data_IF_565011119984
#
_entry.id   IF_565011119984
#
_cell.length_a   1.000
_cell.length_b   1.000
_cell.length_c   1.000
_cell.angle_alpha   90.00
_cell.angle_beta   90.00
_cell.angle_gamma   90.00
#
_symmetry.space_group_name_H-M   'P 1'
#
loop_
_entity.id
_entity.type
_entity.pdbx_description
1 polymer ?
#
# COMPACT_ATOMS: atom_id res chain seq x y z
N UNK A 1 -23.42 6.75 -11.00
CA UNK A 1 -22.19 6.45 -12.31
C UNK A 1 -20.96 6.38 -11.84
N UNK A 2 -20.31 6.95 -10.99
CA UNK A 2 -19.01 6.68 -10.71
C UNK A 2 -18.67 5.17 -10.03
N UNK A 3 -19.65 5.14 -9.54
CA UNK A 3 -19.24 3.81 -8.48
C UNK A 3 -19.13 2.65 -9.27
N UNK A 4 -20.16 2.04 -10.20
CA UNK A 4 -20.37 1.38 -11.16
C UNK A 4 -18.72 1.21 -12.38
N UNK A 5 -18.50 2.62 -12.17
CA UNK A 5 -17.19 2.96 -13.41
C UNK A 5 -16.24 2.20 -12.24
N UNK A 6 -16.05 2.35 -11.35
CA UNK A 6 -14.96 1.86 -10.65
C UNK A 6 -14.98 0.39 -10.22
N UNK A 7 -16.00 0.56 -10.01
CA UNK A 7 -16.37 -1.24 -9.88
C UNK A 7 -16.25 -2.18 -11.34
N UNK A 8 -15.62 -1.74 -12.18
CA UNK A 8 -16.09 -2.09 -13.25
C UNK A 8 -14.84 -1.65 -13.89
N UNK A 9 -14.13 -1.11 -13.30
CA UNK A 9 -12.26 -0.79 -13.65
C UNK A 9 -12.08 -1.99 -12.92
N UNK A 10 -12.43 -2.41 -11.63
CA UNK A 10 -11.43 -3.44 -10.85
C UNK A 10 -11.94 -4.82 -11.09
N UNK A 11 -12.92 -5.17 -12.03
CA UNK A 11 -13.22 -6.63 -12.61
C UNK A 11 -12.43 -6.22 -14.02
N UNK A 12 -12.30 -5.36 -15.02
CA UNK A 12 -11.21 -5.31 -15.60
C UNK A 12 -10.11 -5.90 -15.53
N UNK A 13 -9.43 -4.62 -14.64
CA UNK A 13 -8.15 -5.09 -14.01
C UNK A 13 -7.84 -6.43 -13.24
N UNK A 14 -9.06 -6.71 -12.41
CA UNK A 14 -8.64 -8.26 -11.71
C UNK A 14 -8.03 -9.07 -13.11
N UNK A 15 -9.30 -9.45 -14.37
CA UNK A 15 -9.39 -10.10 -15.53
C UNK A 15 -7.82 -9.96 -16.38
N UNK A 16 -7.42 -8.86 -16.36
CA UNK A 16 -6.10 -8.52 -16.98
C UNK A 16 -4.60 -9.02 -16.15
N UNK A 17 -4.87 -8.57 -14.55
CA UNK A 17 -3.86 -9.46 -13.60
C UNK A 17 -3.95 -11.34 -13.85
N UNK A 18 -5.24 -11.58 -13.75
CA UNK A 18 -5.38 -13.20 -14.22
C UNK A 18 -4.66 -13.59 -15.05
N UNK A 19 -4.91 -12.63 -16.73
CA UNK A 19 -4.64 -13.41 -17.57
C UNK A 19 -3.16 -13.15 -17.61
N UNK A 20 -2.83 -12.31 -17.33
CA UNK A 20 -1.26 -12.08 -17.51
C UNK A 20 -0.44 -12.85 -16.45
N UNK A 21 -1.04 -13.41 -15.43
CA UNK A 21 -0.13 -14.24 -14.59
C UNK A 21 -0.20 -15.74 -15.09
N UNK A 22 -1.14 -15.69 -15.83
CA UNK A 22 -1.43 -17.05 -16.61
C UNK A 22 -0.02 -17.79 -17.75
N UNK A 23 -0.39 -16.26 -18.49
CA UNK A 23 0.73 -16.17 -19.58
C UNK A 23 2.46 -16.29 -19.03
N UNK A 24 2.61 -15.40 -17.70
CA UNK A 24 3.93 -15.28 -17.09
C UNK A 24 4.21 -17.24 -16.71
N UNK A 25 3.21 -17.57 -15.94
CA UNK A 25 2.98 -19.11 -15.23
C UNK A 25 3.74 -19.88 -16.08
N UNK A 26 3.31 -19.68 -17.39
CA UNK A 26 3.28 -21.17 -19.01
C UNK A 26 4.98 -21.34 -19.44
N UNK A 27 5.15 -19.52 -19.67
CA UNK A 27 6.58 -19.17 -19.87
C UNK A 27 7.48 -19.51 -19.10
N UNK A 28 7.73 -19.73 -17.74
CA UNK A 28 7.86 -20.20 -16.76
C UNK A 28 8.11 -21.51 -17.04
N UNK A 29 7.14 -22.24 -16.46
CA UNK A 29 6.75 -23.72 -16.84
C UNK A 29 7.81 -24.47 -18.22
N UNK A 30 7.02 -23.68 -19.21
CA UNK A 30 8.16 -24.09 -20.34
C UNK A 30 9.64 -23.69 -20.20
N UNK A 31 10.43 -23.10 -19.55
CA UNK A 31 11.87 -22.77 -19.68
C UNK A 31 12.63 -23.39 -18.66
N UNK A 32 11.28 -24.10 -17.22
CA UNK A 32 11.79 -24.91 -16.27
C UNK A 32 11.73 -26.25 -17.07
N UNK A 33 11.04 -26.87 -17.75
CA UNK A 33 10.60 -28.05 -18.61
C UNK A 33 11.78 -27.99 -18.98
N UNK A 34 12.64 -27.05 -20.21
CA UNK A 34 13.75 -27.16 -20.99
C UNK A 34 14.96 -27.73 -20.09
N UNK A 35 15.24 -26.62 -19.06
CA UNK A 35 16.30 -27.29 -18.40
C UNK A 35 16.06 -28.24 -16.98
N UNK A 36 15.31 -28.78 -16.99
CA UNK A 36 15.50 -29.18 -15.62
C UNK A 36 14.84 -30.76 -15.67
N UNK A 37 13.94 -31.07 -16.69
CA UNK A 37 13.15 -32.12 -17.02
C UNK A 37 11.83 -32.24 -16.21
N UNK A 38 10.94 -32.78 -16.28
CA UNK A 38 9.34 -32.61 -15.02
C UNK A 38 9.63 -32.73 -14.39
N UNK A 39 9.77 -32.03 -13.76
CA UNK A 39 9.74 -31.73 -12.33
C UNK A 39 8.19 -32.01 -11.26
N UNK A 40 8.08 -33.04 -11.19
CA UNK A 40 7.27 -33.36 -10.43
C UNK A 40 6.80 -32.52 -8.96
N UNK A 41 5.81 -31.79 -9.65
CA UNK A 41 5.29 -31.06 -8.70
C UNK A 41 4.60 -31.87 -7.54
N UNK A 42 5.09 -31.78 -6.23
CA UNK A 42 5.04 -33.13 -5.62
C UNK A 42 3.58 -33.14 -5.49
N UNK A 43 3.11 -34.20 -5.78
CA UNK A 43 1.61 -34.91 -4.95
C UNK A 43 1.43 -35.28 -3.75
N UNK A 44 0.83 -34.08 -2.94
CA UNK A 44 0.87 -34.67 -1.67
C UNK A 44 -0.38 -33.31 -0.88
N UNK A 45 -0.18 -31.92 -0.83
CA UNK A 45 -0.74 -30.88 -0.43
C UNK A 45 -2.31 -30.83 -1.15
N UNK A 46 -3.43 -31.58 -0.27
CA UNK A 46 -4.29 -30.85 -0.11
C UNK A 46 -5.30 -30.36 -0.44
N UNK A 47 -5.03 -29.19 -1.54
CA UNK A 47 -5.57 -27.87 -1.83
C UNK A 47 -6.56 -27.43 -0.79
N UNK A 48 -7.51 -28.37 -0.57
CA UNK A 48 -8.50 -28.13 0.72
C UNK A 48 -7.74 -27.68 1.85
N UNK A 49 -6.86 -28.34 2.54
CA UNK A 49 -5.58 -28.23 3.38
C UNK A 49 -5.14 -26.81 3.16
N UNK A 50 -4.46 -26.32 1.86
CA UNK A 50 -3.77 -24.50 2.22
C UNK A 50 -5.43 -23.74 1.80
N UNK A 51 -6.44 -24.22 1.27
CA UNK A 51 -7.67 -23.12 1.42
C UNK A 51 -7.75 -22.98 3.17
N UNK A 52 -7.85 -23.84 3.84
CA UNK A 52 -8.37 -23.62 5.10
C UNK A 52 -7.52 -23.06 5.71
N UNK A 53 -5.99 -23.32 5.75
CA UNK A 53 -5.13 -22.58 6.41
C UNK A 53 -4.86 -21.18 5.95
N UNK A 54 -5.01 -21.06 4.76
CA UNK A 54 -5.30 -18.89 4.47
C UNK A 54 -6.37 -18.51 4.99
N UNK A 55 -7.48 -19.10 5.23
CA UNK A 55 -8.47 -18.60 5.56
C UNK A 55 -8.69 -18.71 7.02
N UNK A 56 -7.94 -19.53 7.53
CA UNK A 56 -8.26 -19.49 9.04
C UNK A 56 -7.36 -18.48 9.45
N UNK A 57 -5.97 -18.25 8.69
CA UNK A 57 -4.95 -17.16 8.60
C UNK A 57 -5.38 -15.92 8.58
N UNK A 58 -5.82 -15.23 7.51
CA UNK A 58 -6.64 -14.35 7.03
C UNK A 58 -8.09 -14.16 8.56
N UNK A 59 -8.73 -15.07 8.74
CA UNK A 59 -9.48 -14.97 10.17
C UNK A 59 -9.10 -14.58 11.16
N UNK A 60 -7.50 -15.01 11.69
CA UNK A 60 -6.95 -14.76 12.80
C UNK A 60 -6.37 -13.12 12.55
N UNK A 61 -5.83 -12.72 11.55
CA UNK A 61 -5.40 -11.69 11.27
C UNK A 61 -6.17 -10.50 11.51
N UNK A 62 -7.47 -10.55 10.95
CA UNK A 62 -8.90 -9.74 10.90
C UNK A 62 -9.50 -9.81 12.79
N UNK A 63 -9.22 -10.75 13.15
CA UNK A 63 -9.34 -10.62 14.54
C UNK A 63 -8.56 -9.77 15.50
N UNK A 64 -7.32 -10.50 15.15
CA UNK A 64 -6.33 -9.56 15.84
C UNK A 64 -6.05 -8.20 15.44
N UNK A 65 -6.21 -8.00 14.71
CA UNK A 65 -6.41 -6.45 14.39
C UNK A 65 -7.55 -5.54 14.88
N UNK A 66 -8.54 -6.17 14.58
CA UNK A 66 -9.78 -5.52 15.48
C UNK A 66 -9.84 -5.64 17.18
N UNK A 67 -9.25 -6.62 17.66
CA UNK A 67 -8.79 -6.51 19.02
C UNK A 67 -7.91 -5.74 19.76
N UNK A 68 -6.71 -5.43 18.77
CA UNK A 68 -5.64 -4.46 18.64
C UNK A 68 -6.41 -3.21 18.67
N UNK A 69 -7.10 -2.52 17.73
CA UNK A 69 -7.62 -1.49 17.16
C UNK A 69 -8.60 -1.39 18.52
N UNK A 70 -9.61 -1.85 18.99
CA UNK A 70 -10.59 -2.06 19.46
C UNK A 70 -9.75 -1.54 21.54
N UNK A 71 -9.10 -2.28 21.35
CA UNK A 71 -7.96 -2.25 23.13
C UNK A 71 -7.37 -0.58 22.71
N UNK A 72 -6.52 -0.27 21.46
CA UNK A 72 -5.97 1.13 21.93
C UNK A 72 -7.13 2.07 21.47
N UNK A 73 -8.06 1.64 21.25
CA UNK A 73 -9.21 2.85 20.90
C UNK A 73 -9.84 3.57 22.71
N UNK A 74 -9.95 2.05 23.43
CA UNK A 74 -10.40 2.31 24.48
C UNK A 74 -9.37 2.66 25.43
N UNK A 75 -8.14 2.61 25.47
CA UNK A 75 -7.14 3.08 25.97
C UNK A 75 -7.21 4.69 25.78
N UNK A 76 -7.36 5.36 24.58
CA UNK A 76 -7.04 6.10 24.33
C UNK A 76 -7.97 7.19 24.64
N UNK A 77 -9.27 6.60 24.51
CA UNK A 77 -10.70 7.48 25.02
C UNK A 77 -10.33 7.72 26.64
N UNK A 78 -9.73 6.66 27.74
CA UNK A 78 -9.70 6.72 28.96
C UNK A 78 -8.41 8.06 29.01
N UNK A 79 -7.58 8.27 28.34
CA UNK A 79 -7.17 9.04 28.41
C UNK A 79 -7.18 10.65 27.89
N UNK A 80 -8.28 10.53 27.41
CA UNK A 80 -9.49 11.76 27.19
C UNK A 80 -8.95 12.65 25.49
N UNK A 81 -8.40 11.16 24.80
CA UNK A 81 -8.14 11.63 23.18
C UNK A 81 -9.34 11.82 22.72
N UNK A 82 -9.83 12.98 21.57
CA UNK A 82 -10.83 13.12 21.49
C UNK A 82 -10.88 11.70 19.95
N UNK A 83 -12.30 11.22 20.00
CA UNK A 83 -12.70 10.43 19.07
C UNK A 83 -12.46 10.50 17.28
N UNK A 84 -12.52 12.13 17.05
CA UNK A 84 -12.16 12.27 15.88
C UNK A 84 -10.24 12.38 15.54
N UNK A 85 -9.57 12.67 16.31
CA UNK A 85 -8.25 12.20 16.61
C UNK A 85 -7.67 10.77 16.60
N UNK A 86 -8.58 9.76 17.16
CA UNK A 86 -8.85 8.40 17.39
C UNK A 86 -9.11 7.83 15.88
N UNK A 87 -9.94 8.22 15.20
CA UNK A 87 -10.52 7.59 13.55
C UNK A 87 -9.56 8.24 12.92
N UNK A 88 -8.90 9.39 13.17
CA UNK A 88 -7.72 9.58 12.24
C UNK A 88 -6.57 9.11 12.63
N UNK A 89 -6.36 8.28 13.38
CA UNK A 89 -4.73 7.77 13.90
C UNK A 89 -5.61 6.38 13.92
N UNK A 90 -5.86 5.90 14.74
CA UNK A 90 -5.54 4.61 15.87
C UNK A 90 -6.53 3.53 14.63
N UNK A 91 -7.62 4.30 14.35
CA UNK A 91 -8.21 3.40 13.54
C UNK A 91 -8.39 3.19 12.32
N UNK A 92 -7.71 4.36 11.65
CA UNK A 92 -6.99 4.95 9.79
C UNK A 92 -5.90 3.02 9.92
N UNK A 93 -4.67 3.74 10.69
CA UNK A 93 -3.61 2.63 10.87
C UNK A 93 -3.92 1.33 11.38
N UNK A 94 -4.92 1.23 11.93
CA UNK A 94 -5.16 -0.15 12.41
C UNK A 94 -5.93 -1.16 11.63
N UNK A 95 -6.77 -0.65 10.55
CA UNK A 95 -7.78 -1.06 9.73
C UNK A 95 -6.70 -2.03 8.44
N UNK A 96 -5.11 -1.02 8.20
CA UNK A 96 -4.81 -1.52 7.71
C UNK A 96 -3.10 -2.43 8.09
N UNK A 97 -3.63 -2.76 9.35
CA UNK A 97 -2.70 -3.89 9.93
C UNK A 97 -2.84 -4.84 9.40
N UNK A 98 -3.77 -5.46 9.15
CA UNK A 98 -3.42 -7.00 8.31
C UNK A 98 -2.63 -7.03 7.06
N UNK A 99 -2.57 -6.08 6.31
CA UNK A 99 -1.46 -5.69 5.10
C UNK A 99 -0.71 -5.30 5.50
N UNK A 100 -0.46 -4.42 6.50
CA UNK A 100 1.33 -4.31 7.39
C UNK A 100 1.86 -5.86 7.71
N UNK A 101 0.99 -6.66 8.07
CA UNK A 101 1.54 -7.70 9.37
C UNK A 101 1.87 -9.08 8.21
N UNK A 102 1.08 -9.02 7.09
CA UNK A 102 0.98 -9.90 5.72
C UNK A 102 2.90 -9.20 5.11
N UNK A 103 2.58 -7.51 4.66
CA UNK A 103 3.93 -7.30 3.84
C UNK A 103 5.08 -7.24 4.44
N UNK A 104 5.16 -7.32 6.13
CA UNK A 104 6.33 -7.64 6.93
C UNK A 104 6.61 -9.18 7.29
N UNK A 105 6.14 -10.20 7.10
CA UNK A 105 6.27 -11.08 7.02
C UNK A 105 6.72 -11.96 5.78
N UNK A 106 6.32 -11.45 4.84
CA UNK A 106 6.62 -11.41 3.27
C UNK A 106 7.87 -11.20 2.72
N UNK A 107 8.21 -9.94 3.37
CA UNK A 107 9.36 -9.20 3.18
C UNK A 107 10.60 -9.61 3.96
N UNK A 108 9.96 -10.07 5.58
CA UNK A 108 11.57 -10.98 6.13
C UNK A 108 11.55 -12.48 5.64
N UNK A 109 11.02 -12.93 4.66
CA UNK A 109 10.69 -14.22 4.03
C UNK A 109 11.77 -14.29 2.94
N UNK A 110 11.84 -12.70 2.41
CA UNK A 110 12.57 -12.86 1.06
C UNK A 110 11.21 -12.48 -0.07
N UNK A 111 10.20 -12.58 0.59
CA UNK A 111 9.06 -12.29 -0.81
C UNK A 111 8.59 -11.11 -1.16
N UNK A 112 9.60 -10.15 -1.53
CA UNK A 112 9.30 -8.85 -1.75
C UNK A 112 8.33 -8.47 -2.81
N UNK A 113 7.97 -9.44 -4.16
CA UNK A 113 7.13 -9.06 -4.60
C UNK A 113 5.46 -9.48 -4.19
N UNK A 114 5.34 -10.09 -3.24
CA UNK A 114 4.45 -10.24 -2.29
C UNK A 114 4.15 -9.14 -1.77
N UNK A 115 5.01 -8.70 -0.91
CA UNK A 115 4.78 -7.52 -0.22
C UNK A 115 4.29 -6.37 -1.09
N UNK A 116 5.47 -6.31 -1.77
CA UNK A 116 4.86 -4.84 -2.75
C UNK A 116 3.43 -5.41 -3.40
N UNK A 117 3.26 -6.33 -3.87
CA UNK A 117 2.13 -6.42 -4.58
C UNK A 117 0.23 -6.68 -3.50
N UNK A 118 0.86 -6.65 -2.01
CA UNK A 118 -0.01 -6.90 -1.15
C UNK A 118 -0.73 -5.30 -0.72
N UNK A 119 0.66 -4.09 -0.95
CA UNK A 119 0.34 -2.75 -0.50
C UNK A 119 -0.56 -2.20 -1.76
N UNK A 120 -0.13 -2.44 -2.86
CA UNK A 120 -0.30 -2.07 -3.78
C UNK A 120 -1.83 -2.39 -4.89
N UNK A 121 -2.09 -3.67 -4.21
CA UNK A 121 -3.08 -4.45 -4.44
C UNK A 121 -3.95 -4.00 -3.75
N UNK A 122 -4.01 -3.83 -2.17
CA UNK A 122 -4.71 -2.98 -0.88
C UNK A 122 -5.06 -1.61 -1.48
N UNK A 123 -4.32 -0.93 -1.89
CA UNK A 123 -5.17 0.24 -2.31
C UNK A 123 -5.25 0.12 -3.32
N UNK A 124 -5.59 -0.33 -4.29
CA UNK A 124 -6.36 -0.15 -5.63
C UNK A 124 -7.85 -1.21 -5.44
N UNK A 125 -7.46 -1.83 -4.61
CA UNK A 125 -9.23 -2.57 -3.99
C UNK A 125 -10.11 -1.83 -3.34
N UNK A 126 -9.31 -0.77 -2.27
CA UNK A 126 -9.71 -0.05 -1.66
C UNK A 126 -10.31 1.15 -2.42
N UNK A 127 -9.64 1.71 -3.40
CA UNK A 127 -10.49 2.82 -4.63
C UNK A 127 -11.34 2.12 -5.48
N UNK A 128 -10.87 0.52 -5.97
CA UNK A 128 -12.02 0.73 -7.32
C UNK A 128 -13.35 -0.83 -7.08
N UNK A 129 -12.68 -1.13 -5.57
CA UNK A 129 -13.70 -2.37 -4.91
C UNK A 129 -14.47 -1.08 -4.09
N UNK A 130 -13.80 -1.24 -2.52
CA UNK A 130 -14.75 -0.59 -1.98
C UNK A 130 -15.30 1.00 -1.97
N UNK A 131 -14.75 1.62 -2.40
CA UNK A 131 -15.34 2.96 -2.47
C UNK A 131 -16.34 2.76 -3.90
N UNK A 132 -16.21 2.18 -4.60
CA UNK A 132 -16.75 1.83 -6.20
C UNK A 132 -17.85 1.28 -5.13
N UNK A 133 -18.23 -0.02 -4.96
CA UNK A 133 -19.12 -0.71 -4.34
C UNK A 133 -19.81 0.17 -3.45
N UNK A 134 -19.31 0.49 -2.43
CA UNK A 134 -20.12 1.88 -1.48
C UNK A 134 -20.57 2.95 -2.02
N UNK A 135 -20.16 3.24 -3.17
CA UNK A 135 -20.94 4.52 -3.96
C UNK A 135 -22.30 3.88 -4.78
N UNK A 136 -22.00 2.43 -5.25
CA UNK A 136 -23.27 1.62 -5.68
C UNK A 136 -24.47 1.62 -4.76
N UNK A 137 -23.89 1.53 -3.43
CA UNK A 137 -25.16 0.80 -2.51
C UNK A 137 -25.40 1.85 -1.67
N UNK A 138 -24.57 2.96 -1.38
CA UNK A 138 -25.47 4.06 -0.83
C UNK A 138 -26.29 5.27 -1.36
N UNK A 139 -27.29 5.13 -0.62
CA UNK A 139 -29.09 5.95 -0.89
C UNK A 139 -28.87 7.04 -1.11
N UNK A 140 -27.58 7.55 -0.50
CA UNK A 140 -27.29 8.86 -1.04
C UNK A 140 -25.58 9.17 -1.92
N UNK A 141 -25.54 10.20 -2.36
CA UNK A 141 -23.72 10.87 -2.80
C UNK A 141 -23.23 10.52 -1.24
N UNK A 142 -21.73 9.90 -1.62
CA UNK A 142 -20.84 10.05 -0.58
C UNK A 142 -20.49 11.55 -0.55
N UNK A 143 -20.47 12.11 0.48
CA UNK A 143 -20.36 13.86 0.98
C UNK A 143 -18.58 12.96 1.28
N UNK A 144 -17.79 14.26 0.74
CA UNK A 144 -16.62 14.27 0.44
C UNK A 144 -16.04 15.64 1.01
N UNK A 145 -15.36 15.47 2.06
CA UNK A 145 -15.21 17.20 2.62
C UNK A 145 -13.92 17.66 2.02
N UNK A 146 -14.23 19.19 1.97
CA UNK A 146 -13.70 20.06 1.07
C UNK A 146 -12.36 19.98 1.59
N UNK A 147 -11.56 19.51 2.72
CA UNK A 147 -10.12 19.41 3.01
C UNK A 147 -9.99 17.99 2.43
N UNK A 148 -10.00 16.99 2.29
CA UNK A 148 -10.33 15.80 2.19
C UNK A 148 -9.81 16.05 0.27
N UNK A 149 -9.98 16.88 -0.55
CA UNK A 149 -10.35 17.21 -2.14
C UNK A 149 -8.76 18.41 -1.92
N UNK A 150 -8.79 19.25 -0.96
CA UNK A 150 -7.84 20.08 -1.10
C UNK A 150 -6.65 19.74 -0.62
N UNK A 151 -6.38 18.67 0.07
CA UNK A 151 -5.46 18.38 1.18
C UNK A 151 -4.63 16.93 0.92
N UNK A 152 -5.76 15.89 1.51
CA UNK A 152 -5.23 14.32 1.51
C UNK A 152 -5.53 13.89 0.18
N UNK A 153 -6.67 14.13 -0.65
CA UNK A 153 -6.49 13.95 -1.92
C UNK A 153 -5.35 14.09 -2.79
N UNK A 154 -4.38 15.19 -2.96
CA UNK A 154 -3.48 15.84 -3.13
C UNK A 154 -1.75 14.89 -3.13
N UNK A 155 -1.89 14.68 -1.41
CA UNK A 155 -1.22 14.25 -0.71
C UNK A 155 -0.87 12.79 -1.06
N UNK A 156 -2.07 11.67 -1.56
CA UNK A 156 -2.36 10.36 -1.55
C UNK A 156 -1.91 10.00 -2.94
N UNK A 157 -2.37 11.31 -3.85
CA UNK A 157 -1.88 11.22 -5.58
C UNK A 157 -0.26 11.22 -5.40
N UNK A 158 0.03 12.36 -4.86
CA UNK A 158 1.63 12.96 -4.48
C UNK A 158 2.67 11.65 -4.18
N UNK A 159 2.06 10.65 -3.01
CA UNK A 159 2.99 9.72 -2.49
C UNK A 159 2.63 8.44 -3.51
N UNK A 160 1.76 7.83 -4.08
CA UNK A 160 1.35 7.40 -4.89
C UNK A 160 2.09 7.56 -6.70
N UNK A 161 2.43 9.11 -6.56
CA UNK A 161 3.57 9.22 -7.82
C UNK A 161 4.88 8.80 -7.87
N UNK A 162 4.84 9.44 -6.00
CA UNK A 162 6.73 9.01 -5.44
C UNK A 162 6.83 7.82 -6.01
N UNK A 163 6.22 6.84 -5.06
CA UNK A 163 6.19 5.28 -5.41
C UNK A 163 6.74 4.84 -6.66
N UNK A 164 6.18 5.35 -8.12
CA UNK A 164 6.63 5.10 -9.42
C UNK A 164 8.03 4.91 -10.19
N UNK A 165 8.46 5.80 -9.99
CA UNK A 165 10.05 6.09 -10.07
C UNK A 165 10.81 4.75 -9.08
N UNK A 166 10.18 4.13 -7.73
CA UNK A 166 11.15 3.68 -7.59
C UNK A 166 10.71 2.30 -8.01
N UNK A 167 9.48 1.78 -7.84
CA UNK A 167 9.17 0.29 -8.91
C UNK A 167 9.92 0.40 -10.11
N UNK A 168 10.39 1.98 -10.76
CA UNK A 168 11.30 1.43 -12.02
C UNK A 168 12.79 1.41 -11.95
N UNK A 169 13.11 1.95 -10.50
CA UNK A 169 14.28 1.93 -10.68
C UNK A 169 14.69 0.51 -9.57
N UNK A 170 15.30 -0.59 -10.59
CA UNK A 170 16.12 -1.67 -9.87
C UNK A 170 14.37 -2.84 -9.05
N UNK A 171 13.57 -2.44 -9.31
CA UNK A 171 12.24 -2.54 -8.76
C UNK A 171 12.39 -3.38 -6.54
N UNK A 172 13.31 -2.70 -6.28
CA UNK A 172 13.90 -2.66 -5.08
C UNK A 172 13.27 -1.45 -4.35
N UNK A 173 12.55 -1.43 -3.04
CA UNK A 173 12.39 -0.33 -2.30
C UNK A 173 13.69 -0.13 -0.93
N UNK A 174 14.21 0.58 -1.39
CA UNK A 174 15.91 0.69 -0.49
C UNK A 174 14.75 0.69 0.62
N UNK A 175 15.95 0.41 2.07
CA UNK A 175 15.80 0.93 3.66
C UNK A 175 15.55 1.98 4.02
N UNK A 176 16.30 3.15 2.97
CA UNK A 176 16.25 4.12 3.49
C UNK A 176 15.23 5.06 2.82
N UNK A 177 14.69 4.49 1.91
CA UNK A 177 13.29 5.16 1.22
C UNK A 177 12.01 4.57 1.96
N UNK A 178 11.95 3.61 2.32
CA UNK A 178 11.13 3.02 3.30
C UNK A 178 10.97 3.98 4.36
N UNK A 179 11.85 4.15 5.10
CA UNK A 179 12.24 4.85 6.13
C UNK A 179 11.81 6.84 6.02
N UNK A 180 12.07 6.86 4.84
CA UNK A 180 11.49 7.98 4.17
C UNK A 180 10.09 8.20 4.53
N UNK A 181 8.95 7.10 3.41
CA UNK A 181 7.90 7.06 4.09
C UNK A 181 7.00 6.53 4.86
N UNK A 182 7.97 6.18 5.71
CA UNK A 182 7.46 6.29 7.14
C UNK A 182 7.88 7.47 7.84
N UNK A 183 8.34 8.47 7.89
CA UNK A 183 8.75 9.66 8.13
C UNK A 183 7.12 10.63 8.13
N UNK A 184 7.25 10.35 6.76
CA UNK A 184 6.09 10.97 6.01
C UNK A 184 5.38 10.58 6.38
N UNK A 185 4.52 9.65 6.26
CA UNK A 185 3.38 8.69 7.18
C UNK A 185 3.28 9.67 8.91
N UNK A 186 4.19 9.59 9.66
CA UNK A 186 4.01 10.61 11.03
C UNK A 186 3.99 11.87 10.90
N UNK A 187 4.54 12.49 9.81
CA UNK A 187 4.50 13.65 9.59
C UNK A 187 3.17 14.37 8.85
N UNK A 188 2.69 13.40 7.96
CA UNK A 188 1.09 13.55 7.68
C UNK A 188 -0.23 13.63 9.13
N UNK A 189 0.18 12.47 9.69
CA UNK A 189 -0.46 11.78 10.61
C UNK A 189 -0.50 13.01 12.00
N UNK A 190 0.85 13.68 12.22
CA UNK A 190 0.72 14.49 13.37
C UNK A 190 -0.02 16.26 12.74
N UNK A 191 0.31 16.74 11.43
CA UNK A 191 -0.43 17.65 10.74
C UNK A 191 -2.08 17.45 10.94
N UNK A 192 -2.45 16.18 10.87
CA UNK A 192 -3.92 15.85 10.43
C UNK A 192 -4.50 16.05 12.28
N UNK A 193 -3.77 15.51 13.32
CA UNK A 193 -3.67 15.72 14.44
C UNK A 193 -4.07 17.17 15.13
N UNK A 194 -2.77 18.15 15.14
CA UNK A 194 -2.65 19.31 14.91
C UNK A 194 -4.20 20.42 14.42
N UNK A 195 -4.35 20.24 13.33
CA UNK A 195 -5.36 20.78 12.49
C UNK A 195 -6.61 20.28 13.18
N UNK A 196 -6.64 19.32 13.78
CA UNK A 196 -8.10 19.02 14.48
C UNK A 196 -8.24 19.70 15.79
N UNK A 197 -6.87 19.84 16.48
CA UNK A 197 -6.80 20.17 17.22
C UNK A 197 -6.95 21.99 17.52
N UNK A 198 -7.27 22.48 16.30
CA UNK A 198 -6.44 24.08 15.89
C UNK A 198 -5.55 24.64 16.60
N UNK A 199 -4.27 23.72 16.58
CA UNK A 199 -3.19 23.98 17.41
C UNK A 199 -2.39 25.16 16.31
N UNK A 200 -2.04 26.12 17.26
CA UNK A 200 -1.11 27.36 16.98
C UNK A 200 -0.17 27.25 15.68
N UNK A 201 0.61 26.09 16.07
CA UNK A 201 1.77 25.71 15.44
C UNK A 201 1.25 25.02 14.25
N UNK A 202 0.15 24.86 13.75
CA UNK A 202 -0.30 24.58 12.32
C UNK A 202 0.29 25.08 11.13
N UNK A 203 -0.34 26.26 11.20
CA UNK A 203 0.50 27.41 10.08
C UNK A 203 1.89 27.27 10.06
N UNK A 204 2.98 27.60 11.11
CA UNK A 204 4.28 26.91 10.97
C UNK A 204 4.84 25.60 10.44
N UNK A 205 3.58 24.40 10.75
CA UNK A 205 3.88 23.45 10.27
C UNK A 205 3.78 23.19 8.95
N UNK A 206 2.17 23.50 8.71
CA UNK A 206 2.20 23.81 7.37
C UNK A 206 2.95 24.18 6.48
N UNK A 207 3.71 25.57 6.84
CA UNK A 207 4.74 26.40 6.05
C UNK A 207 6.00 25.58 6.09
N UNK A 208 6.48 25.06 6.99
CA UNK A 208 7.83 23.96 6.66
C UNK A 208 7.43 22.85 5.79
N UNK A 209 6.28 22.05 6.25
CA UNK A 209 6.10 20.78 5.15
C UNK A 209 6.04 21.25 3.81
N UNK A 210 5.35 22.67 3.46
CA UNK A 210 4.86 22.99 2.14
C UNK A 210 6.46 23.72 1.50
N UNK A 211 7.02 24.18 2.28
CA UNK A 211 7.77 25.15 1.50
C UNK A 211 9.51 24.41 1.74
N UNK A 212 9.60 23.60 2.58
CA UNK A 212 11.07 23.05 2.57
C UNK A 212 11.32 21.44 1.90
N UNK A 213 9.86 20.60 2.82
CA UNK A 213 9.89 19.20 3.02
C UNK A 213 9.66 18.70 1.43
N UNK A 214 8.59 19.36 1.01
CA UNK A 214 7.97 18.74 0.02
C UNK A 214 8.82 19.09 -1.09
N UNK A 215 9.33 20.28 -1.45
CA UNK A 215 10.35 20.29 -2.67
C UNK A 215 11.80 20.07 -2.97
N UNK A 216 12.05 19.64 -1.87
CA UNK A 216 13.24 18.84 -0.96
C UNK A 216 13.01 17.31 -1.42
N UNK A 217 11.94 16.89 -1.13
CA UNK A 217 11.76 15.60 -2.24
C UNK A 217 11.52 15.31 -2.80
N UNK A 218 10.45 16.22 -3.70
CA UNK A 218 10.66 16.10 -5.13
C UNK A 218 12.07 16.34 -5.95
N UNK A 219 12.77 17.06 -5.84
CA UNK A 219 13.96 17.37 -5.85
C UNK A 219 14.80 16.04 -5.68
N UNK A 220 15.04 15.05 -4.78
CA UNK A 220 15.53 14.36 -4.10
C UNK A 220 15.18 13.40 -5.21
N UNK A 221 13.84 12.92 -5.32
CA UNK A 221 13.28 11.82 -6.02
C UNK A 221 13.14 12.09 -7.49
N UNK A 222 13.76 13.36 -7.90
CA UNK A 222 13.90 14.07 -9.76
C UNK A 222 15.24 13.66 -9.74
N UNK A 223 16.09 14.01 -8.96
CA UNK A 223 17.88 13.53 -8.79
C UNK A 223 17.83 11.98 -9.11
N UNK A 224 17.40 11.42 -8.35
CA UNK A 224 17.16 9.82 -8.28
C UNK A 224 17.04 9.54 -9.27
N UNK A 225 16.13 9.50 -10.12
CA UNK A 225 15.27 8.92 -10.81
C UNK A 225 16.44 9.71 -12.03
N UNK A 226 16.58 10.83 -12.27
CA UNK A 226 17.43 11.26 -13.66
C UNK A 226 18.36 10.55 -13.41
N UNK A 227 19.60 10.42 -12.61
CA UNK A 227 20.70 9.69 -12.10
C UNK A 227 20.83 8.13 -12.76
N UNK A 228 19.90 7.31 -12.40
CA UNK A 228 19.42 6.04 -12.96
C UNK A 228 19.33 5.87 -14.17
N UNK A 229 18.31 6.78 -14.53
CA UNK A 229 17.81 6.95 -16.24
C UNK A 229 19.09 7.20 -17.31
N UNK A 230 20.22 8.06 -16.91
CA UNK A 230 21.32 8.13 -17.37
C UNK A 230 22.38 6.79 -17.31
N UNK A 231 22.41 5.98 -16.41
CA UNK A 231 23.31 4.67 -15.88
C UNK A 231 22.82 3.69 -16.92
N UNK A 232 23.77 3.71 -17.76
CA UNK A 232 23.32 2.15 -18.97
C UNK A 232 23.52 1.16 -18.35
N UNK A 233 22.57 0.42 -19.16
CA UNK A 233 22.15 -0.92 -18.45
C UNK A 233 23.09 -1.87 -18.70
N UNK A 234 24.25 -1.77 -18.87
CA UNK A 234 25.39 -2.90 -18.71
C UNK A 234 25.86 -3.06 -17.93
N UNK A 235 25.63 -2.55 -16.81
CA UNK A 235 26.82 -3.01 -15.93
C UNK A 235 25.90 -4.34 -15.01
N UNK A 236 24.31 -4.21 -14.83
CA UNK A 236 23.89 -5.24 -14.17
C UNK A 236 24.24 -6.58 -14.52
N UNK A 237 25.11 -7.15 -15.54
CA UNK A 237 25.24 -8.37 -16.23
C UNK A 237 26.76 -9.00 -15.71
N UNK A 238 27.63 -7.80 -15.24
CA UNK A 238 28.71 -8.78 -14.45
C UNK A 238 28.99 -8.24 -13.18
N UNK A 239 27.51 -8.59 -12.29
CA UNK A 239 27.87 -8.77 -10.80
C UNK A 239 27.05 -9.89 -10.60
N UNK A 240 26.85 -11.20 -11.56
CA UNK A 240 26.30 -12.50 -11.44
C UNK A 240 27.42 -13.47 -11.70
N UNK A 241 28.45 -13.23 -11.71
CA UNK A 241 29.20 -13.89 -12.25
C UNK A 241 30.30 -14.33 -10.95
#
# INVERSE_FOLDING_TARGET
>A
FDGALLFGLLLAYTVFLIRQSRRESQSIEAEYAQQIGEVKVGEGQHWGVQVALIAAGLALLVLGADWLVGAAVTFAKQLGVSELVIGLTIVAAGTSMPEVATSVVAALRGERDIAVGNVVGSNTFNILGVLGLSSLVAPESLAVPQSMLSFDLPVMIAVAGACLPIFFTGHLIARWEGAVFLAYYMVYTAYLVLAVQRHDLLASFGFVLTTVVLPLTALTLGVLAWREWRTPRNDMIDKKS
#
